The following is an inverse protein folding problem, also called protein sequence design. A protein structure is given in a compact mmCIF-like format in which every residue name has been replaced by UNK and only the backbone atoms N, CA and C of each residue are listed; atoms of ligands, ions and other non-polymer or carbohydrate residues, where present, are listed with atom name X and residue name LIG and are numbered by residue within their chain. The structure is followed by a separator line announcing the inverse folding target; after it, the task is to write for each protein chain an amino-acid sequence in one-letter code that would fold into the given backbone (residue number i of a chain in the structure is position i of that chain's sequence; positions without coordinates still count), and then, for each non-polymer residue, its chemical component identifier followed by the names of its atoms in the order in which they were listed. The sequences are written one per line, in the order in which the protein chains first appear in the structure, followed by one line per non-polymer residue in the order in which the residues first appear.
data_IF_962554564771
#
_entry.id   IF_962554564771
#
_cell.length_a   1.000
_cell.length_b   1.000
_cell.length_c   1.000
_cell.angle_alpha   90.00
_cell.angle_beta   90.00
_cell.angle_gamma   90.00
#
_symmetry.space_group_name_H-M   'P 1'
#
loop_
_entity.id
_entity.type
_entity.pdbx_description
1 polymer ?
#
# COMPACT_ATOMS: atom_id res chain seq x y z
N UNK A 1 -23.30 0.73 -12.58
CA UNK A 1 -22.25 -0.22 -12.25
C UNK A 1 -22.27 0.33 -10.70
N UNK A 2 -22.23 -0.48 -9.77
CA UNK A 2 -22.39 -0.30 -7.87
C UNK A 2 -20.75 -0.37 -7.76
N UNK A 3 -20.51 -0.10 -6.78
CA UNK A 3 -19.28 0.04 -6.64
C UNK A 3 -18.17 -1.11 -6.32
N UNK A 4 -18.72 -2.14 -5.73
CA UNK A 4 -18.61 -3.60 -5.66
C UNK A 4 -17.98 -3.94 -6.92
N UNK A 5 -18.76 -4.14 -8.32
CA UNK A 5 -18.28 -4.16 -9.59
C UNK A 5 -17.15 -3.71 -10.36
N UNK A 6 -17.48 -2.30 -9.54
CA UNK A 6 -16.05 -1.31 -9.91
C UNK A 6 -14.91 -1.53 -9.19
N UNK A 7 -14.79 -2.44 -7.87
CA UNK A 7 -13.49 -2.97 -7.30
C UNK A 7 -12.70 -3.98 -7.76
N UNK A 8 -13.79 -4.92 -8.49
CA UNK A 8 -13.71 -6.04 -8.87
C UNK A 8 -13.13 -5.98 -9.93
N UNK A 9 -13.75 -5.04 -11.36
CA UNK A 9 -13.20 -5.13 -12.94
C UNK A 9 -11.43 -4.06 -12.32
N UNK A 10 -11.49 -3.10 -11.73
CA UNK A 10 -10.16 -2.91 -11.22
C UNK A 10 -8.87 -3.72 -10.93
N UNK A 11 -9.40 -4.78 -9.72
CA UNK A 11 -8.75 -5.85 -9.18
C UNK A 11 -8.48 -6.78 -10.05
N UNK A 12 -8.91 -7.21 -10.85
CA UNK A 12 -8.93 -8.28 -12.24
C UNK A 12 -7.76 -7.18 -13.45
N UNK A 13 -7.74 -6.08 -13.69
CA UNK A 13 -7.07 -5.60 -14.02
C UNK A 13 -5.55 -6.08 -14.11
N UNK A 14 -4.71 -5.87 -12.61
CA UNK A 14 -3.73 -6.45 -12.15
C UNK A 14 -3.31 -7.72 -12.22
N UNK A 15 -4.42 -8.84 -12.95
CA UNK A 15 -4.18 -10.06 -13.01
C UNK A 15 -4.28 -10.46 -14.92
N UNK A 16 -4.85 -9.50 -15.88
CA UNK A 16 -4.79 -9.75 -17.03
C UNK A 16 -3.57 -9.18 -18.13
N UNK A 17 -3.05 -9.60 -18.58
CA UNK A 17 -2.24 -9.20 -20.25
C UNK A 17 -2.62 -8.11 -20.66
N UNK A 18 -4.25 -8.79 -21.06
CA UNK A 18 -4.70 -8.18 -22.06
C UNK A 18 -5.40 -6.54 -21.85
N UNK A 19 -4.89 -5.15 -21.85
CA UNK A 19 -5.53 -4.46 -21.14
C UNK A 19 -6.20 -3.27 -21.82
N UNK A 20 -8.01 -3.67 -21.63
CA UNK A 20 -8.31 -2.22 -22.32
C UNK A 20 -8.75 -1.43 -21.63
N UNK A 21 -7.46 -0.24 -21.37
CA UNK A 21 -7.13 1.01 -20.89
C UNK A 21 -8.45 2.19 -21.12
N UNK A 22 -9.06 1.89 -22.15
CA UNK A 22 -10.33 2.57 -21.66
C UNK A 22 -11.55 2.59 -21.08
N UNK A 23 -11.24 1.16 -20.38
CA UNK A 23 -12.47 0.74 -19.40
C UNK A 23 -11.91 1.11 -18.37
N UNK A 24 -10.44 0.88 -17.84
CA UNK A 24 -9.77 1.12 -17.10
C UNK A 24 -9.65 2.90 -16.02
N UNK A 25 -9.54 3.27 -17.45
CA UNK A 25 -9.55 4.72 -17.16
C UNK A 25 -10.91 5.67 -17.16
N UNK A 26 -11.88 4.73 -17.74
CA UNK A 26 -13.33 5.58 -17.11
C UNK A 26 -13.72 4.77 -15.66
N UNK A 27 -13.67 3.49 -15.24
CA UNK A 27 -14.06 2.72 -14.14
C UNK A 27 -12.69 3.71 -13.01
N UNK A 28 -11.44 3.96 -13.30
CA UNK A 28 -10.58 4.74 -12.17
C UNK A 28 -11.15 6.02 -11.71
N UNK A 29 -11.56 7.07 -13.43
CA UNK A 29 -12.87 8.09 -12.70
C UNK A 29 -14.00 8.15 -12.05
N UNK A 30 -15.11 6.40 -11.93
CA UNK A 30 -16.03 6.67 -11.22
C UNK A 30 -15.18 6.02 -9.65
N UNK A 31 -14.30 5.61 -9.83
CA UNK A 31 -13.80 5.55 -8.26
C UNK A 31 -13.61 6.60 -7.37
N UNK A 32 -12.83 7.43 -8.26
CA UNK A 32 -12.46 9.04 -7.22
C UNK A 32 -13.93 9.63 -7.31
N UNK A 33 -15.53 9.29 -7.58
CA UNK A 33 -16.36 9.69 -7.31
C UNK A 33 -16.92 8.81 -6.08
N UNK A 34 -16.15 7.69 -5.86
CA UNK A 34 -16.97 6.81 -4.27
C UNK A 34 -15.97 6.37 -3.69
N UNK A 35 -14.57 6.67 -3.59
CA UNK A 35 -13.77 6.66 -2.74
C UNK A 35 -13.71 6.39 -1.22
N UNK A 36 -14.79 7.22 -0.78
CA UNK A 36 -15.35 7.19 0.36
C UNK A 36 -16.24 6.13 0.90
N UNK A 37 -16.13 5.66 -0.04
CA UNK A 37 -17.23 4.09 0.64
C UNK A 37 -15.97 2.71 0.70
N UNK A 38 -14.95 3.21 0.62
CA UNK A 38 -13.82 1.83 -0.19
C UNK A 38 -13.46 1.28 1.43
N UNK A 39 -13.58 0.37 1.65
CA UNK A 39 -13.31 -0.67 2.61
C UNK A 39 -11.34 -0.42 2.82
N UNK A 40 -10.74 -0.74 3.67
CA UNK A 40 -9.38 -0.96 3.77
C UNK A 40 -9.01 -2.41 2.50
N UNK A 41 -9.61 -2.84 2.62
CA UNK A 41 -9.41 -4.54 1.26
C UNK A 41 -9.58 -3.42 0.39
N UNK A 42 -10.56 -2.88 -0.18
CA UNK A 42 -10.75 -2.28 -1.56
C UNK A 42 -9.90 -1.41 -2.12
N UNK A 43 -9.15 -0.94 -0.67
CA UNK A 43 -8.19 0.06 -1.15
C UNK A 43 -7.14 -0.27 -1.69
N UNK A 44 -6.86 -1.18 -0.97
CA UNK A 44 -5.29 -1.95 -0.99
C UNK A 44 -5.30 -2.42 -2.55
N UNK A 45 -6.57 -2.78 -2.85
CA UNK A 45 -6.60 -3.45 -4.17
C UNK A 45 -6.88 -2.44 -5.43
N UNK A 46 -7.34 -1.76 -5.06
CA UNK A 46 -7.61 -0.44 -6.26
C UNK A 46 -6.15 -0.09 -6.22
N UNK A 47 -5.66 0.66 -4.97
CA UNK A 47 -3.95 1.39 -5.30
C UNK A 47 -2.99 0.28 -5.93
N UNK A 48 -2.90 -1.09 -5.44
CA UNK A 48 -2.36 -1.97 -6.11
C UNK A 48 -2.71 -2.12 -7.41
N UNK A 49 -4.10 -1.94 -8.36
CA UNK A 49 -4.19 -2.18 -9.54
C UNK A 49 -3.48 -0.97 -10.60
N UNK A 50 -3.83 0.06 -9.77
CA UNK A 50 -3.22 1.95 -10.12
C UNK A 50 -1.64 2.03 -10.49
N UNK A 51 -1.23 0.85 -9.48
CA UNK A 51 0.41 1.27 -9.26
C UNK A 51 1.04 0.19 -10.70
N UNK A 52 0.29 -0.59 -11.02
CA UNK A 52 0.58 -1.73 -11.79
C UNK A 52 -0.07 -1.32 -13.39
N UNK A 53 -1.34 -0.32 -13.66
CA UNK A 53 -1.52 0.13 -14.98
C UNK A 53 -0.65 1.33 -14.93
N UNK A 54 0.08 2.59 -14.00
CA UNK A 54 1.07 3.17 -14.07
C UNK A 54 -0.26 4.68 -14.43
N UNK A 55 0.43 5.75 -14.25
CA UNK A 55 -0.27 7.19 -13.08
C UNK A 55 -1.04 7.52 -15.48
N UNK A 56 -0.09 7.54 -16.68
CA UNK A 56 -0.86 7.60 -17.61
C UNK A 56 -2.47 7.36 -17.78
N UNK A 57 -2.52 5.82 -17.38
CA UNK A 57 -3.53 5.46 -17.71
C UNK A 57 -4.90 5.60 -16.57
N UNK A 58 -4.30 5.39 -15.24
CA UNK A 58 -5.43 5.82 -13.98
C UNK A 58 -5.61 7.34 -14.10
N UNK A 59 -4.76 8.41 -14.29
CA UNK A 59 -4.82 10.08 -14.36
C UNK A 59 -4.55 10.43 -13.16
N UNK A 60 -4.13 11.76 -13.45
CA UNK A 60 -2.58 12.42 -12.39
C UNK A 60 -3.71 12.29 -11.02
N UNK A 61 -4.86 12.51 -10.69
CA UNK A 61 -5.81 12.99 -9.75
C UNK A 61 -6.57 12.00 -8.89
N UNK A 62 -6.09 11.02 -9.65
CA UNK A 62 -6.99 9.41 -8.86
C UNK A 62 -6.10 9.17 -7.83
N UNK A 63 -4.77 8.71 -8.18
CA UNK A 63 -4.15 8.57 -6.66
C UNK A 63 -3.95 9.52 -5.54
N UNK A 64 -4.10 10.53 -5.71
CA UNK A 64 -3.26 11.91 -4.51
C UNK A 64 -4.83 11.59 -3.57
N UNK A 65 -6.33 11.55 -4.71
CA UNK A 65 -7.46 11.38 -3.65
C UNK A 65 -7.09 9.88 -3.14
N UNK A 66 -6.71 9.02 -3.49
CA UNK A 66 -6.73 7.63 -2.81
C UNK A 66 -5.94 7.99 -1.24
N UNK A 67 -4.67 8.47 -1.68
CA UNK A 67 -3.68 8.80 -0.72
C UNK A 67 -4.02 9.70 0.41
N UNK A 68 -5.02 10.59 0.08
CA UNK A 68 -5.46 11.60 1.12
C UNK A 68 -6.56 10.71 1.79
N UNK A 69 -7.58 9.72 1.53
CA UNK A 69 -8.65 9.45 1.69
C UNK A 69 -7.96 7.94 2.76
N UNK A 70 -6.97 7.56 2.51
CA UNK A 70 -6.21 6.00 3.36
C UNK A 70 -5.67 7.32 4.37
N UNK A 71 -5.03 7.97 4.23
CA UNK A 71 -4.35 9.15 5.18
C UNK A 71 -5.71 8.91 6.21
N UNK A 72 -6.74 9.59 6.07
CA UNK A 72 -8.06 9.36 6.70
C UNK A 72 -8.44 8.74 7.24
N UNK A 73 -8.60 7.69 6.66
CA UNK A 73 -9.11 6.34 7.25
C UNK A 73 -8.01 5.53 8.26
N UNK A 74 -6.79 5.80 8.59
CA UNK A 74 -5.80 5.53 9.19
C UNK A 74 -5.79 6.60 10.78
N UNK A 75 -5.78 7.84 10.68
CA UNK A 75 -5.94 8.96 11.13
C UNK A 75 -7.30 8.63 12.24
N UNK A 76 -8.65 8.09 11.63
CA UNK A 76 -9.68 8.40 12.46
C UNK A 76 -9.69 7.13 13.24
N UNK A 77 -8.91 6.05 12.93
CA UNK A 77 -8.70 4.88 14.03
C UNK A 77 -9.93 3.80 13.55
N UNK A 78 -11.06 4.37 12.94
CA UNK A 78 -12.33 3.82 12.71
C UNK A 78 -12.21 2.76 11.89
N UNK A 79 -11.03 2.14 10.86
CA UNK A 79 -11.09 1.20 10.22
C UNK A 79 -9.50 0.43 10.60
N UNK A 80 -10.21 -0.62 10.76
CA UNK A 80 -8.71 -1.97 10.98
C UNK A 80 -8.36 -2.19 10.10
N UNK A 81 -7.00 -1.39 9.53
CA UNK A 81 -6.05 -2.48 8.11
C UNK A 81 -5.48 -3.68 8.83
N UNK A 82 -5.43 -4.90 7.92
CA UNK A 82 -4.75 -5.74 8.28
C UNK A 82 -3.25 -5.61 7.69
N UNK A 83 -2.50 -6.53 8.67
CA UNK A 83 -1.16 -6.28 7.97
C UNK A 83 -0.46 -6.16 6.46
N UNK A 84 -0.91 -6.99 5.64
CA UNK A 84 -1.11 -7.67 4.32
C UNK A 84 -1.40 -6.00 3.53
N UNK A 85 -3.02 -5.49 4.08
CA UNK A 85 -3.22 -4.16 3.52
C UNK A 85 -2.26 -3.19 3.59
N UNK A 86 -1.76 -2.85 4.85
CA UNK A 86 -0.51 -1.94 5.12
C UNK A 86 0.45 -1.95 4.01
N UNK A 87 1.24 -3.31 4.05
CA UNK A 87 1.92 -3.08 3.57
C UNK A 87 1.81 -3.29 1.60
N UNK A 88 1.00 -3.63 1.13
CA UNK A 88 0.70 -3.40 0.06
C UNK A 88 0.43 -1.73 -0.91
N UNK A 89 -0.15 -1.23 0.58
CA UNK A 89 -0.39 0.61 0.36
C UNK A 89 1.23 0.95 0.06
N UNK A 90 1.71 0.78 1.00
CA UNK A 90 3.02 1.36 1.43
C UNK A 90 3.88 1.12 0.30
N UNK A 91 4.17 -0.20 -0.41
CA UNK A 91 4.63 -0.18 -1.73
C UNK A 91 3.92 0.22 -2.80
N UNK A 92 3.13 0.00 -3.23
CA UNK A 92 2.49 0.42 -4.25
C UNK A 92 2.46 2.49 -4.33
N UNK A 93 2.26 2.77 -2.69
CA UNK A 93 2.21 4.14 -3.12
C UNK A 93 3.41 4.87 -3.24
N UNK A 94 4.47 4.11 -2.83
CA UNK A 94 5.97 4.73 -2.55
C UNK A 94 6.46 4.33 -4.42
N UNK A 95 5.42 3.21 -5.29
CA UNK A 95 5.94 3.20 -6.58
C UNK A 95 5.26 4.33 -7.99
N UNK A 96 3.90 5.03 -7.07
CA UNK A 96 3.43 5.33 -8.01
C UNK A 96 3.02 7.10 -7.32
N UNK A 97 3.44 7.35 -6.19
CA UNK A 97 3.72 9.22 -5.40
C UNK A 97 4.81 9.22 -5.51
N UNK A 98 5.00 10.99 -5.88
CA UNK A 98 6.38 11.83 -6.15
C UNK A 98 6.28 12.17 -4.92
N UNK A 99 7.29 12.05 -3.60
CA UNK A 99 7.81 12.42 -2.97
C UNK A 99 7.07 13.19 -1.76
N UNK A 100 6.50 14.52 -2.34
CA UNK A 100 5.45 15.20 -1.59
C UNK A 100 4.14 14.69 -1.12
N UNK A 101 3.48 14.29 -1.82
CA UNK A 101 2.42 13.21 -0.90
C UNK A 101 2.48 12.11 -0.01
N UNK A 102 3.77 11.40 -0.54
CA UNK A 102 3.99 9.84 0.30
C UNK A 102 4.29 10.38 1.67
N UNK A 103 5.13 11.60 1.62
CA UNK A 103 6.19 10.98 3.22
C UNK A 103 4.76 11.25 4.22
N UNK A 104 4.10 12.16 4.78
CA UNK A 104 3.08 11.63 5.84
C UNK A 104 2.16 10.62 5.57
N UNK A 105 1.77 9.82 4.28
CA UNK A 105 0.83 8.77 4.32
C UNK A 105 1.50 7.74 4.57
N UNK A 106 3.22 7.42 3.88
CA UNK A 106 3.88 6.35 4.09
C UNK A 106 4.22 6.51 5.60
N UNK A 107 4.39 7.56 6.14
CA UNK A 107 4.58 7.56 8.28
C UNK A 107 3.93 6.96 8.90
N UNK A 108 2.23 7.29 8.73
CA UNK A 108 1.05 6.55 9.04
C UNK A 108 0.61 5.55 8.72
N UNK A 109 1.18 4.78 7.72
CA UNK A 109 0.89 3.73 7.15
C UNK A 109 2.13 3.00 8.05
N UNK A 110 3.30 3.33 7.91
CA UNK A 110 4.39 2.77 9.26
C UNK A 110 4.41 2.19 10.33
N UNK A 111 3.91 3.80 10.97
CA UNK A 111 3.36 3.72 12.27
C UNK A 111 2.20 2.80 12.63
N UNK A 112 1.18 2.55 11.74
CA UNK A 112 0.60 1.42 11.88
C UNK A 112 1.00 0.12 12.03
N UNK A 113 1.68 0.15 10.68
CA UNK A 113 2.50 -1.39 10.51
C UNK A 113 3.42 -1.83 11.67
N UNK A 114 4.39 -0.99 12.46
CA UNK A 114 5.23 -0.92 13.66
C UNK A 114 3.95 -1.74 14.79
N UNK A 115 2.72 -0.91 15.16
CA UNK A 115 2.04 -1.54 16.30
C UNK A 115 1.14 -2.86 15.76
N UNK A 116 1.62 -3.85 14.58
CA UNK A 116 1.32 -4.94 14.09
C UNK A 116 2.47 -5.90 13.54
N UNK A 117 3.71 -5.52 13.76
CA UNK A 117 4.35 -5.91 13.36
C UNK A 117 4.46 -7.63 13.23
N UNK A 118 4.25 -7.80 14.63
CA UNK A 118 4.86 -9.61 14.84
C UNK A 118 3.89 -10.33 13.69
N UNK A 119 2.62 -9.64 13.82
CA UNK A 119 1.59 -10.00 12.11
C UNK A 119 1.82 -10.21 11.28
N UNK A 120 3.12 -9.48 10.62
CA UNK A 120 2.98 -9.63 9.35
C UNK A 120 4.49 -10.92 9.24
N UNK A 121 4.12 -11.51 7.87
CA UNK A 121 4.71 -12.30 7.53
C UNK A 121 6.29 -12.17 7.31
N UNK A 122 7.28 -13.34 6.80
CA UNK A 122 8.49 -12.82 7.23
C UNK A 122 9.04 -11.79 5.95
N UNK A 123 8.42 -11.85 4.83
CA UNK A 123 8.58 -11.27 3.89
C UNK A 123 7.64 -10.28 3.65
N UNK A 124 6.70 -9.98 3.95
CA UNK A 124 5.94 -8.47 4.53
C UNK A 124 7.16 -7.58 5.20
N UNK A 125 7.60 -7.96 6.07
CA UNK A 125 8.33 -7.58 6.95
C UNK A 125 9.97 -7.40 6.64
N UNK A 126 10.40 -8.18 5.60
CA UNK A 126 11.63 -7.84 4.95
C UNK A 126 11.59 -6.80 3.40
N UNK A 127 10.16 -6.55 2.91
CA UNK A 127 9.91 -5.47 2.29
C UNK A 127 9.97 -4.02 3.13
N UNK A 128 8.99 -4.33 4.31
CA UNK A 128 8.80 -3.05 4.63
C UNK A 128 10.42 -2.52 4.88
N UNK A 129 11.27 -3.10 5.41
CA UNK A 129 12.32 -2.90 6.19
C UNK A 129 13.15 -1.85 5.20
N UNK A 130 12.82 -3.27 3.93
CA UNK A 130 13.67 -2.18 2.64
C UNK A 130 13.59 -0.91 2.12
N UNK A 131 12.03 -0.94 2.16
CA UNK A 131 11.08 0.65 1.92
C UNK A 131 11.97 1.77 2.56
N UNK A 132 11.96 1.30 4.13
CA UNK A 132 12.41 2.11 5.08
C UNK A 132 13.89 2.42 5.40
N UNK A 133 14.75 1.57 4.89
CA UNK A 133 16.14 1.80 4.90
C UNK A 133 16.38 2.57 3.41
N UNK A 134 15.74 2.32 2.66
CA UNK A 134 15.78 3.13 0.84
C UNK A 134 15.26 4.61 1.28
N UNK A 135 14.41 5.27 2.03
CA UNK A 135 13.59 5.80 2.41
C UNK A 135 14.42 6.91 3.50
N UNK A 136 15.93 6.50 3.91
CA UNK A 136 16.56 7.00 4.83
C UNK A 136 16.55 6.93 6.28
N UNK A 137 15.05 6.03 7.01
CA UNK A 137 14.45 6.09 8.11
C UNK A 137 15.26 5.30 9.05
N UNK A 138 16.19 4.29 9.24
CA UNK A 138 17.16 3.65 9.84
C UNK A 138 17.19 3.54 11.45
N UNK A 139 16.35 5.27 11.90
CA UNK A 139 16.58 5.04 13.11
C UNK A 139 15.05 4.41 13.48
N UNK A 140 14.26 4.30 12.84
CA UNK A 140 12.46 3.69 13.09
C UNK A 140 12.55 2.36 13.90
N UNK A 141 13.43 1.65 13.19
CA UNK A 141 13.42 0.43 13.57
C UNK A 141 14.66 -0.19 14.14
N UNK A 142 15.75 0.76 14.86
CA UNK A 142 16.74 0.44 15.44
C UNK A 142 16.16 -1.13 17.06
N UNK A 143 14.94 -0.89 16.91
CA UNK A 143 14.75 -1.81 18.13
C UNK A 143 13.86 -2.98 18.08
N UNK A 144 13.87 -3.44 16.71
CA UNK A 144 13.63 -4.88 16.16
C UNK A 144 14.42 -5.56 15.93
N UNK A 145 14.91 -6.87 16.61
CA UNK A 145 15.71 -7.90 15.99
C UNK A 145 16.12 -8.29 14.66
N UNK A 146 17.34 -7.73 14.04
CA UNK A 146 17.20 -8.40 12.81
C UNK A 146 17.33 -9.50 12.11
N UNK A 147 16.30 -10.36 12.08
CA UNK A 147 16.49 -11.95 11.89
C UNK A 147 17.94 -12.72 11.36
N UNK A 148 18.75 -11.65 11.33
CA UNK A 148 20.39 -11.96 10.75
C UNK A 148 21.43 -11.91 12.12
N UNK A 149 20.90 -11.74 13.36
CA UNK A 149 21.97 -12.41 14.20
C UNK A 149 21.37 -13.25 15.05
N UNK A 150 20.36 -14.35 14.32
CA UNK A 150 20.37 -16.01 14.62
C UNK A 150 20.73 -16.68 13.95
N UNK A 151 21.96 -17.17 13.50
CA UNK A 151 22.78 -18.18 12.62
C UNK A 151 24.29 -17.64 13.05
N UNK A 152 24.99 -17.74 13.79
CA UNK A 152 26.20 -18.34 14.04
C UNK A 152 26.59 -17.67 15.28
N UNK A 153 26.04 -18.32 16.43
CA UNK A 153 27.00 -19.02 17.29
C UNK A 153 26.33 -20.38 18.28
N UNK A 154 26.45 -21.21 17.34
CA UNK A 154 26.52 -22.53 17.18
C UNK A 154 28.15 -23.30 17.24
N UNK A 155 29.04 -23.27 18.07
CA UNK A 155 30.24 -24.50 17.37
C UNK A 155 31.60 -23.22 17.51
N UNK A 156 32.35 -23.37 18.32
CA UNK A 156 33.81 -23.00 17.65
C UNK A 156 34.66 -22.56 19.16
N UNK A 157 34.88 -24.09 19.39
CA UNK A 157 35.65 -24.24 21.25
C UNK A 157 35.54 -23.50 22.28
#
# INVERSE_FOLDING_TARGET
MNLQAMVVIVRSFAQVKDKDHLLFAKVAKKIRLFYEHLTPTDMAGVVSAFAFAGQSIVGSSVLPTLAKHTHVMIQSGNHKFLPNEIAMLVVNFEKVLVVTVSRPLTLALLKHAEAQYDDFSAHDRDMLRKLFVKSGWEQAFCMYPTQDEGLKSAGGQ
#
